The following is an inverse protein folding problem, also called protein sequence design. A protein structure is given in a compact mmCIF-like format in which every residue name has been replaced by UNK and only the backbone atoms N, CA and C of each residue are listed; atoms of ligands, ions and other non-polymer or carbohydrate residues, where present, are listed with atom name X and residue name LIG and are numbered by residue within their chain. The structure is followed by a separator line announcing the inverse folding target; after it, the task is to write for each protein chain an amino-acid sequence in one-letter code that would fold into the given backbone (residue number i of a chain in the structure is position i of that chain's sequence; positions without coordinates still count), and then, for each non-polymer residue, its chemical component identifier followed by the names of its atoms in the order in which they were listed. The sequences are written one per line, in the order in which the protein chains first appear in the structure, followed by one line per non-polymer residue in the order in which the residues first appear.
data_IF_492930246430
#
_entry.id   IF_492930246430
#
_cell.length_a   1.000
_cell.length_b   1.000
_cell.length_c   1.000
_cell.angle_alpha   90.00
_cell.angle_beta   90.00
_cell.angle_gamma   90.00
#
_symmetry.space_group_name_H-M   'P 1'
#
loop_
_entity.id
_entity.type
_entity.pdbx_description
1 polymer ?
#
# COMPACT_ATOMS: atom_id res chain seq x y z
N UNK A 1 -57.06 -0.49 -2.86
CA UNK A 1 -56.31 -1.45 -2.08
C UNK A 1 -55.86 -2.59 -2.88
N UNK A 2 -54.11 -2.20 -2.45
CA UNK A 2 -53.44 -3.69 -2.87
C UNK A 2 -51.95 -2.99 -2.50
N UNK A 3 -51.68 -3.03 -1.20
CA UNK A 3 -50.23 -2.50 -1.00
C UNK A 3 -49.53 -3.44 -1.08
N UNK A 4 -48.59 -3.58 -2.11
CA UNK A 4 -47.05 -3.97 -2.01
C UNK A 4 -46.43 -3.79 -1.22
N UNK A 5 -45.81 -4.57 -0.15
CA UNK A 5 -44.61 -4.23 0.73
C UNK A 5 -43.31 -4.56 0.03
N UNK A 6 -42.69 -3.90 -0.70
CA UNK A 6 -41.22 -4.46 -0.70
C UNK A 6 -40.29 -4.37 0.92
N UNK A 7 -40.49 -5.08 1.40
CA UNK A 7 -39.06 -5.19 2.44
C UNK A 7 -38.08 -5.60 1.63
N UNK A 8 -37.16 -4.75 1.19
CA UNK A 8 -35.89 -4.49 1.10
C UNK A 8 -34.98 -4.94 1.95
N UNK A 9 -34.68 -5.96 2.71
CA UNK A 9 -33.88 -6.38 3.76
C UNK A 9 -32.43 -5.78 4.15
N UNK A 10 -32.46 -4.82 4.95
CA UNK A 10 -31.11 -4.40 5.25
C UNK A 10 -30.41 -5.57 5.74
N UNK A 11 -29.15 -5.93 5.17
CA UNK A 11 -28.15 -6.86 5.67
C UNK A 11 -27.43 -5.85 6.72
N UNK A 12 -27.43 -5.94 7.70
CA UNK A 12 -26.30 -5.30 8.41
C UNK A 12 -25.03 -5.68 7.95
N UNK A 13 -24.15 -5.07 7.35
CA UNK A 13 -22.82 -4.71 7.14
C UNK A 13 -21.95 -3.85 7.74
N UNK A 14 -22.01 -4.54 8.95
CA UNK A 14 -20.86 -3.81 9.41
C UNK A 14 -19.86 -4.65 10.53
N UNK A 15 -18.99 -5.18 10.51
CA UNK A 15 -18.03 -5.95 11.16
C UNK A 15 -16.81 -4.83 11.74
N UNK A 16 -16.90 -4.73 12.93
CA UNK A 16 -16.01 -3.46 13.64
C UNK A 16 -14.69 -4.82 14.13
N UNK A 17 -13.93 -4.32 13.54
CA UNK A 17 -12.19 -5.04 13.34
C UNK A 17 -11.78 -5.56 14.98
N UNK A 18 -12.56 -6.18 15.20
CA UNK A 18 -11.73 -7.51 16.13
C UNK A 18 -9.83 -7.18 16.44
N UNK A 19 -9.35 -7.20 17.63
CA UNK A 19 -8.05 -6.96 17.88
C UNK A 19 -7.19 -7.98 17.26
N UNK A 20 -7.77 -9.06 17.24
CA UNK A 20 -7.16 -10.07 16.36
C UNK A 20 -8.28 -10.96 15.52
N UNK A 21 -7.72 -11.11 14.37
CA UNK A 21 -8.14 -11.76 13.61
C UNK A 21 -7.93 -13.27 13.06
N UNK A 22 -8.69 -13.76 13.40
CA UNK A 22 -8.62 -15.09 12.45
C UNK A 22 -8.49 -15.75 11.12
N UNK A 23 -7.70 -16.14 10.75
CA UNK A 23 -8.05 -16.07 9.06
C UNK A 23 -8.12 -17.75 8.98
N UNK A 24 -9.07 -18.30 7.89
CA UNK A 24 -8.48 -20.24 8.26
C UNK A 24 -8.20 -20.29 6.57
N UNK A 25 -7.14 -20.59 5.93
CA UNK A 25 -6.23 -20.80 5.16
C UNK A 25 -6.71 -21.79 4.20
N UNK A 26 -7.65 -21.94 3.22
CA UNK A 26 -8.56 -22.92 2.43
C UNK A 26 -7.06 -23.88 1.33
N UNK A 27 -6.25 -23.44 1.54
CA UNK A 27 -5.49 -23.79 0.38
C UNK A 27 -4.65 -25.20 1.02
N UNK A 28 -4.77 -25.90 0.39
CA UNK A 28 -3.81 -27.22 0.46
C UNK A 28 -2.25 -26.95 -0.42
N UNK A 29 -1.78 -25.71 -0.94
CA UNK A 29 -1.25 -25.27 -1.38
C UNK A 29 -0.19 -25.16 -0.30
N UNK A 30 0.98 -26.09 -0.45
CA UNK A 30 2.00 -26.43 0.24
C UNK A 30 2.84 -25.30 0.81
N UNK A 31 2.30 -25.18 1.88
CA UNK A 31 2.82 -24.76 3.29
C UNK A 31 4.47 -24.99 2.78
N UNK A 32 5.77 -24.23 2.84
CA UNK A 32 7.24 -25.08 2.89
C UNK A 32 7.46 -25.31 3.84
N UNK A 33 7.55 -26.60 4.25
CA UNK A 33 8.28 -27.49 5.36
C UNK A 33 9.47 -27.04 4.41
N UNK A 34 10.16 -26.15 4.58
CA UNK A 34 11.36 -26.19 4.06
C UNK A 34 12.09 -26.64 5.62
N UNK A 35 11.96 -28.03 5.39
CA UNK A 35 13.21 -29.05 6.64
C UNK A 35 14.34 -28.51 5.96
N UNK A 36 14.58 -28.44 7.29
CA UNK A 36 16.41 -28.18 7.46
C UNK A 36 16.78 -29.36 6.44
N UNK A 37 16.73 -29.66 5.56
CA UNK A 37 17.30 -30.59 4.26
C UNK A 37 18.96 -29.56 4.78
N UNK A 38 19.75 -30.86 4.96
CA UNK A 38 21.31 -30.79 4.91
C UNK A 38 21.92 -30.35 3.15
N UNK A 39 21.24 -30.06 2.78
CA UNK A 39 21.47 -29.64 1.25
C UNK A 39 22.23 -28.83 1.30
N UNK A 40 23.69 -29.31 0.83
CA UNK A 40 24.67 -27.58 0.56
C UNK A 40 23.98 -26.54 -0.50
N UNK A 41 23.51 -27.77 -2.08
CA UNK A 41 23.26 -26.46 -2.59
C UNK A 41 22.41 -25.18 -2.06
N UNK A 42 21.25 -26.22 -1.13
CA UNK A 42 19.74 -25.15 -1.44
C UNK A 42 20.65 -24.29 0.48
N UNK A 43 21.33 -24.40 1.09
CA UNK A 43 22.02 -24.10 2.08
C UNK A 43 23.14 -22.42 1.62
N UNK A 44 23.48 -22.94 0.33
CA UNK A 44 24.39 -21.75 -0.43
C UNK A 44 23.40 -20.90 -0.81
N UNK A 45 22.48 -21.18 -1.47
CA UNK A 45 21.15 -20.44 -2.04
C UNK A 45 20.48 -19.99 -1.22
N UNK A 46 20.69 -20.06 -0.24
CA UNK A 46 19.69 -19.58 0.85
C UNK A 46 20.66 -18.40 1.87
N UNK A 47 21.85 -18.83 1.77
CA UNK A 47 23.12 -17.55 1.96
C UNK A 47 23.00 -16.47 1.22
N UNK A 48 23.21 -17.05 -0.30
CA UNK A 48 23.04 -15.96 -1.44
C UNK A 48 21.68 -14.77 -1.38
N UNK A 49 20.99 -15.96 -1.56
CA UNK A 49 19.33 -15.00 -1.22
C UNK A 49 19.31 -13.81 0.05
N UNK A 50 19.95 -14.25 1.07
CA UNK A 50 19.84 -13.41 2.72
C UNK A 50 20.92 -12.27 2.07
N UNK A 51 21.97 -12.56 1.97
CA UNK A 51 22.98 -11.32 1.23
C UNK A 51 22.15 -10.66 0.16
N UNK A 52 21.86 -11.32 -0.71
CA UNK A 52 21.07 -10.51 -2.03
C UNK A 52 19.60 -9.69 -1.27
N UNK A 53 18.78 -10.39 -0.56
CA UNK A 53 17.55 -9.49 0.61
C UNK A 53 18.53 -7.98 1.28
N UNK A 54 19.64 -8.31 1.47
CA UNK A 54 19.71 -7.48 2.63
C UNK A 54 20.59 -6.27 1.79
N UNK A 55 21.17 -6.94 0.38
CA UNK A 55 21.21 -5.54 -1.05
C UNK A 55 20.55 -4.87 -1.75
N UNK A 56 19.35 -6.00 -1.96
CA UNK A 56 18.36 -5.27 -2.80
C UNK A 56 16.51 -4.67 -1.80
N UNK A 57 16.63 -5.74 -1.42
CA UNK A 57 15.62 -5.37 -0.85
C UNK A 57 16.00 -4.96 1.05
N UNK A 58 16.45 -4.12 1.73
CA UNK A 58 16.75 -4.22 3.05
C UNK A 58 15.41 -4.01 3.89
N UNK A 59 14.55 -5.10 4.42
CA UNK A 59 13.37 -4.95 5.06
C UNK A 59 13.46 -5.08 6.34
N UNK A 60 14.74 -5.13 7.09
CA UNK A 60 14.98 -4.79 7.98
C UNK A 60 16.39 -4.18 8.49
N UNK A 61 16.32 -2.94 8.89
CA UNK A 61 17.40 -2.52 8.96
C UNK A 61 18.66 -2.84 9.91
N UNK A 62 19.85 -3.33 9.80
CA UNK A 62 20.78 -3.44 11.45
C UNK A 62 21.04 -1.81 11.32
N UNK A 63 21.49 -1.99 12.83
CA UNK A 63 21.34 -0.46 14.00
C UNK A 63 21.78 0.24 13.24
N UNK A 64 21.03 1.48 13.00
CA UNK A 64 21.45 2.46 12.27
C UNK A 64 22.25 3.89 12.71
N UNK A 65 22.84 4.38 11.75
CA UNK A 65 22.91 5.84 11.66
C UNK A 65 22.19 7.05 12.21
N UNK A 66 22.76 7.56 13.32
CA UNK A 66 22.01 8.79 14.38
C UNK A 66 20.46 9.32 13.43
N UNK A 67 21.15 9.57 12.16
CA UNK A 67 20.00 10.37 11.48
C UNK A 67 18.40 9.15 11.64
N UNK A 68 18.43 8.00 11.36
CA UNK A 68 16.93 7.80 11.04
C UNK A 68 16.63 7.11 12.82
N UNK A 69 17.52 7.49 13.87
CA UNK A 69 16.77 7.54 15.08
C UNK A 69 15.69 8.75 15.55
N UNK A 70 16.25 9.73 14.85
CA UNK A 70 15.33 10.83 14.41
C UNK A 70 14.15 10.88 14.05
N UNK A 71 14.12 9.86 12.58
CA UNK A 71 13.20 9.84 11.86
C UNK A 71 12.20 9.10 12.52
N UNK A 72 12.67 8.06 13.45
CA UNK A 72 11.82 6.96 14.04
C UNK A 72 11.09 7.81 15.24
N UNK A 73 11.75 8.53 15.86
CA UNK A 73 11.39 9.49 17.03
C UNK A 73 10.45 10.25 16.86
N UNK A 74 10.21 10.96 15.61
CA UNK A 74 9.30 11.83 15.30
C UNK A 74 7.73 11.21 14.67
N UNK A 75 8.01 10.10 13.99
CA UNK A 75 7.06 8.91 13.47
C UNK A 75 6.28 8.39 14.80
N UNK A 76 7.04 8.21 15.77
CA UNK A 76 7.00 8.06 17.32
C UNK A 76 5.75 8.90 17.61
N UNK A 77 6.47 10.09 18.24
CA UNK A 77 5.89 11.51 18.57
C UNK A 77 4.44 11.92 17.66
N UNK A 78 4.90 11.88 16.64
CA UNK A 78 3.68 11.98 15.65
C UNK A 78 2.24 10.92 16.03
N UNK A 79 2.81 9.89 15.63
CA UNK A 79 1.67 8.75 16.53
C UNK A 79 0.77 8.76 17.66
N UNK A 80 1.76 9.12 18.74
CA UNK A 80 1.48 9.79 20.16
C UNK A 80 0.46 10.70 20.15
N UNK A 81 0.92 11.60 19.50
CA UNK A 81 -0.10 13.13 19.29
C UNK A 81 -1.23 12.37 18.79
N UNK A 82 -1.12 11.64 17.96
CA UNK A 82 -3.05 11.14 17.24
C UNK A 82 -3.78 10.62 18.15
N UNK A 83 -2.83 9.75 19.40
CA UNK A 83 -3.60 8.92 19.82
C UNK A 83 -3.91 9.66 21.68
N UNK A 84 -2.86 10.37 21.84
CA UNK A 84 -3.09 10.96 23.67
C UNK A 84 -3.29 12.62 23.30
N UNK A 85 -3.96 12.87 24.57
CA UNK A 85 -4.44 14.51 24.38
C UNK A 85 -3.94 15.41 24.93
N UNK A 86 -2.42 14.57 25.64
CA UNK A 86 -1.67 15.37 26.56
C UNK A 86 -0.19 15.68 26.12
N UNK A 87 0.22 15.16 24.48
CA UNK A 87 0.94 15.01 23.98
C UNK A 87 1.39 16.31 23.21
N UNK A 88 1.12 17.57 23.99
CA UNK A 88 1.09 19.43 23.22
C UNK A 88 1.88 19.46 23.09
N UNK A 89 3.34 19.41 22.17
CA UNK A 89 4.09 19.83 22.10
C UNK A 89 4.64 20.49 20.27
N UNK A 90 3.58 19.76 19.85
CA UNK A 90 4.10 19.99 17.93
C UNK A 90 2.47 19.58 17.48
N UNK A 91 1.73 20.03 17.84
CA UNK A 91 -0.07 19.57 16.97
C UNK A 91 0.14 20.32 15.52
N UNK A 92 0.25 19.90 15.08
CA UNK A 92 -0.04 20.62 13.70
C UNK A 92 -1.56 20.83 13.48
N UNK A 93 -2.29 21.51 12.76
CA UNK A 93 -3.61 21.75 12.53
C UNK A 93 -4.43 20.57 12.08
N UNK A 94 -3.78 19.85 11.03
CA UNK A 94 -3.85 18.56 10.41
C UNK A 94 -4.10 16.93 11.23
N UNK A 95 -2.88 17.24 12.90
CA UNK A 95 -2.71 16.15 13.50
C UNK A 95 -3.89 16.20 14.08
N UNK A 96 -4.61 17.58 14.37
CA UNK A 96 -5.60 17.76 15.47
C UNK A 96 -6.75 17.35 14.80
N UNK A 97 -7.02 17.77 13.61
CA UNK A 97 -8.18 17.32 12.91
C UNK A 97 -8.65 15.78 12.72
N UNK A 98 -7.32 14.99 12.15
CA UNK A 98 -7.45 13.55 12.00
C UNK A 98 -8.00 12.92 13.66
N UNK A 99 -6.89 13.49 14.80
CA UNK A 99 -7.63 13.20 15.82
C UNK A 99 -8.66 13.50 16.39
N UNK A 100 -9.44 14.69 16.28
CA UNK A 100 -11.08 14.63 16.23
C UNK A 100 -11.80 13.83 15.31
N UNK A 101 -11.56 13.60 14.12
CA UNK A 101 -11.99 12.71 13.76
C UNK A 101 -11.83 11.33 12.95
N UNK A 102 -11.24 10.60 13.38
CA UNK A 102 -10.80 9.32 13.38
C UNK A 102 -9.99 8.60 14.67
N UNK A 103 -10.40 7.43 14.87
CA UNK A 103 -10.05 6.30 15.63
C UNK A 103 -9.09 5.71 15.04
N UNK A 104 -7.69 5.56 15.89
CA UNK A 104 -6.72 4.70 15.42
C UNK A 104 -6.75 3.39 16.50
N UNK A 105 -6.32 2.80 15.59
CA UNK A 105 -6.09 1.19 16.90
C UNK A 105 -5.51 0.64 15.62
N UNK A 106 -4.23 -0.45 16.74
CA UNK A 106 -3.90 -1.51 15.89
C UNK A 106 -4.47 -2.78 16.06
N UNK A 107 -4.25 -3.63 15.08
CA UNK A 107 -5.10 -4.86 14.89
C UNK A 107 -4.01 -6.25 14.38
N UNK A 108 -4.22 -7.61 14.82
CA UNK A 108 -3.33 -8.43 14.71
C UNK A 108 -4.36 -9.19 13.27
N UNK A 109 -3.69 -9.45 12.20
CA UNK A 109 -4.11 -11.04 11.59
C UNK A 109 -3.33 -11.93 11.45
N UNK A 110 -3.89 -13.13 11.84
CA UNK A 110 -3.40 -14.09 12.62
C UNK A 110 -3.92 -15.08 10.90
N UNK A 111 -2.74 -15.99 10.68
CA UNK A 111 -2.82 -17.13 9.62
C UNK A 111 -2.67 -18.44 9.96
N UNK A 112 -3.08 -19.15 10.32
CA UNK A 112 -2.99 -20.34 10.98
C UNK A 112 -2.34 -20.96 9.97
N UNK A 113 -1.19 -21.99 10.65
CA UNK A 113 -0.71 -23.22 9.98
C UNK A 113 0.67 -23.46 10.71
N UNK A 114 1.52 -24.37 9.94
CA UNK A 114 2.25 -25.41 10.72
C UNK A 114 3.28 -24.38 11.46
N UNK A 115 3.44 -22.86 10.43
CA UNK A 115 4.32 -21.90 11.49
C UNK A 115 3.05 -21.07 11.34
N UNK A 116 2.24 -20.70 12.41
CA UNK A 116 1.44 -19.16 12.23
C UNK A 116 2.31 -17.97 12.05
N UNK A 117 1.71 -17.02 11.01
CA UNK A 117 2.38 -15.76 10.38
C UNK A 117 1.15 -14.59 11.57
N UNK A 118 1.67 -13.79 11.81
CA UNK A 118 0.73 -12.81 12.80
C UNK A 118 1.53 -11.57 12.10
N UNK A 119 0.49 -10.85 11.60
CA UNK A 119 0.66 -9.53 10.87
C UNK A 119 -0.08 -8.53 11.38
N UNK A 120 1.01 -7.03 12.01
CA UNK A 120 0.18 -6.75 12.55
C UNK A 120 0.10 -5.09 11.77
N UNK A 121 -1.50 -4.48 11.87
CA UNK A 121 -2.00 -3.90 10.98
C UNK A 121 -2.07 -2.02 12.11
N UNK A 122 -2.24 -0.86 11.55
CA UNK A 122 -2.64 -0.20 11.32
C UNK A 122 -4.06 0.30 11.15
N UNK A 123 -5.44 0.67 11.79
CA UNK A 123 -6.71 0.60 11.34
C UNK A 123 -6.58 2.27 11.93
N UNK A 124 -6.89 3.35 10.76
CA UNK A 124 -7.78 4.61 11.02
C UNK A 124 -9.29 5.39 10.27
N UNK A 125 -9.74 4.46 11.32
CA UNK A 125 -11.49 4.79 10.37
C UNK A 125 -11.90 6.22 11.18
N UNK A 126 -13.21 6.71 10.34
CA UNK A 126 -13.54 7.55 10.39
C UNK A 126 -14.78 7.87 11.25
N UNK A 127 -15.02 7.88 12.54
CA UNK A 127 -15.75 8.32 13.71
C UNK A 127 -17.23 8.78 13.15
N UNK A 128 -17.11 9.57 12.45
CA UNK A 128 -18.24 9.55 11.88
C UNK A 128 -18.94 9.41 10.09
N UNK A 129 -19.79 9.99 9.95
CA UNK A 129 -19.64 9.38 8.06
C UNK A 129 -19.96 11.24 7.68
N UNK A 130 -18.98 11.70 7.13
CA UNK A 130 -19.01 12.92 6.09
C UNK A 130 -19.93 12.73 4.96
N UNK A 131 -20.53 13.55 4.42
CA UNK A 131 -22.23 13.30 3.49
C UNK A 131 -22.64 11.58 3.16
N UNK A 132 -22.25 11.05 4.51
CA UNK A 132 -22.92 9.73 3.84
C UNK A 132 -21.96 8.94 3.58
N UNK A 133 -20.96 9.33 3.64
CA UNK A 133 -19.76 8.54 3.31
C UNK A 133 -18.62 8.43 4.72
N UNK A 134 -18.23 7.34 4.73
CA UNK A 134 -17.03 6.83 5.65
C UNK A 134 -15.88 6.40 5.56
N UNK A 135 -14.75 6.69 5.90
CA UNK A 135 -13.38 6.18 5.29
C UNK A 135 -12.76 5.17 6.00
N UNK A 136 -12.01 4.25 6.38
CA UNK A 136 -10.89 3.57 6.82
C UNK A 136 -9.58 3.41 5.88
N UNK A 137 -8.99 3.84 6.41
CA UNK A 137 -7.48 3.37 6.18
C UNK A 137 -6.88 2.24 6.78
N UNK A 138 -6.57 1.26 6.55
CA UNK A 138 -5.67 0.35 6.78
C UNK A 138 -4.44 0.01 6.53
N UNK A 139 -3.48 0.54 7.07
CA UNK A 139 -1.76 0.40 7.14
C UNK A 139 -0.94 -0.76 7.22
N UNK A 140 -0.54 -1.89 6.25
CA UNK A 140 0.50 -2.75 6.35
C UNK A 140 2.04 -2.09 6.38
N UNK A 141 2.72 -2.78 6.89
CA UNK A 141 3.93 -2.83 6.88
C UNK A 141 4.66 -4.01 6.83
N UNK A 142 5.79 -4.59 6.00
CA UNK A 142 6.65 -5.82 6.22
C UNK A 142 7.73 -5.52 7.41
N UNK A 143 7.64 -4.33 8.18
CA UNK A 143 8.45 -4.71 9.80
C UNK A 143 7.14 -4.95 10.69
N UNK A 144 7.46 -5.48 11.94
CA UNK A 144 7.08 -5.84 12.91
C UNK A 144 5.78 -6.72 12.81
N UNK A 145 6.08 -7.31 11.85
CA UNK A 145 5.37 -8.55 11.59
C UNK A 145 6.11 -9.80 12.37
N UNK A 146 5.21 -11.23 12.79
CA UNK A 146 5.87 -12.19 13.53
C UNK A 146 5.67 -13.28 12.89
N UNK A 147 6.11 -14.40 13.25
CA UNK A 147 5.73 -16.31 13.33
C UNK A 147 5.73 -16.62 14.53
N UNK A 148 5.19 -17.99 14.35
CA UNK A 148 4.74 -18.66 15.88
C UNK A 148 4.62 -19.89 15.20
N UNK A 149 5.64 -20.96 15.33
CA UNK A 149 5.68 -22.44 15.66
C UNK A 149 5.07 -22.94 17.25
N UNK A 150 4.40 -23.66 16.84
CA UNK A 150 3.66 -24.69 18.06
C UNK A 150 4.34 -24.88 19.17
N UNK A 151 4.27 -24.14 19.90
CA UNK A 151 5.24 -24.92 21.44
C UNK A 151 6.28 -24.14 21.72
N UNK A 152 6.58 -22.55 20.75
CA UNK A 152 7.33 -21.89 20.58
C UNK A 152 7.01 -20.56 21.00
N UNK A 153 8.32 -19.79 21.18
CA UNK A 153 8.26 -18.31 21.21
C UNK A 153 8.07 -17.74 19.60
N UNK A 154 7.02 -16.51 19.80
CA UNK A 154 6.69 -15.71 18.77
C UNK A 154 8.46 -15.04 18.36
N UNK A 155 8.66 -15.38 17.12
CA UNK A 155 9.93 -15.10 16.70
C UNK A 155 9.19 -13.60 15.38
N UNK A 156 10.56 -12.88 14.58
CA UNK A 156 10.23 -11.93 13.79
C UNK A 156 9.88 -12.87 12.94
N UNK A 157 8.68 -12.70 11.47
CA UNK A 157 8.80 -12.87 10.87
C UNK A 157 9.52 -12.67 9.49
N UNK A 158 10.56 -13.79 8.32
CA UNK A 158 11.69 -13.58 8.13
C UNK A 158 11.22 -13.84 6.79
N UNK A 159 10.90 -13.49 5.92
CA UNK A 159 10.73 -13.72 4.14
C UNK A 159 11.97 -14.15 3.66
N UNK A 160 12.11 -15.88 2.94
CA UNK A 160 13.19 -16.10 2.84
C UNK A 160 13.14 -16.19 0.84
N UNK A 161 12.05 -15.58 0.39
CA UNK A 161 11.63 -15.62 -1.13
C UNK A 161 11.05 -14.26 -1.23
N UNK A 162 10.59 -13.09 -2.37
CA UNK A 162 9.89 -12.60 -3.43
C UNK A 162 8.55 -13.29 -2.98
N UNK A 163 7.94 -14.27 -3.39
CA UNK A 163 7.00 -14.72 -3.15
C UNK A 163 6.30 -14.95 -1.38
N UNK A 164 7.48 -15.35 -0.44
CA UNK A 164 6.63 -14.98 0.74
C UNK A 164 6.39 -13.57 1.07
N UNK A 165 7.57 -12.49 0.74
CA UNK A 165 7.32 -11.42 0.88
C UNK A 165 5.93 -11.00 0.56
N UNK A 166 5.75 -10.84 -0.83
CA UNK A 166 4.25 -10.86 -1.65
C UNK A 166 3.44 -11.23 -1.03
N UNK A 167 3.27 -12.40 -0.32
CA UNK A 167 1.84 -12.95 -0.13
C UNK A 167 1.29 -12.68 1.33
N UNK A 168 2.34 -12.06 2.13
CA UNK A 168 1.81 -11.18 3.81
C UNK A 168 0.88 -10.11 3.31
N UNK A 169 0.75 -9.37 2.53
CA UNK A 169 -0.11 -8.05 2.28
C UNK A 169 -1.62 -9.24 1.49
N UNK A 170 -1.57 -9.76 0.94
CA UNK A 170 -2.51 -10.92 0.13
C UNK A 170 -3.01 -11.63 1.21
N UNK A 171 -2.75 -12.26 2.32
CA UNK A 171 -2.95 -13.38 3.23
C UNK A 171 -4.35 -11.91 4.16
N UNK A 172 -3.82 -10.55 4.00
CA UNK A 172 -4.29 -10.02 5.43
C UNK A 172 -5.32 -9.35 3.78
N UNK A 173 -5.25 -9.22 2.80
CA UNK A 173 -6.46 -9.29 1.55
C UNK A 173 -7.51 -9.92 1.75
N UNK A 174 -7.12 -11.35 2.02
CA UNK A 174 -7.81 -12.34 2.12
C UNK A 174 -8.72 -12.63 3.56
N UNK A 175 -8.05 -12.34 4.84
CA UNK A 175 -8.61 -12.30 5.96
C UNK A 175 -9.83 -11.38 5.85
N UNK A 176 -9.29 -9.75 5.36
CA UNK A 176 -10.14 -9.32 5.76
C UNK A 176 -11.45 -9.07 5.21
N UNK A 177 -11.81 -9.65 3.49
CA UNK A 177 -12.59 -10.49 2.87
C UNK A 177 -13.42 -11.23 3.22
N UNK A 178 -12.44 -12.55 4.03
CA UNK A 178 -13.54 -13.53 4.78
C UNK A 178 -14.23 -13.01 6.06
N UNK A 179 -13.95 -11.38 6.81
CA UNK A 179 -14.86 -10.91 7.68
C UNK A 179 -15.60 -10.18 6.80
N UNK A 180 -16.07 -10.04 6.06
CA UNK A 180 -17.26 -9.04 4.94
C UNK A 180 -16.08 -7.82 5.15
N UNK A 181 -15.27 -7.30 5.45
CA UNK A 181 -14.77 -5.97 4.56
C UNK A 181 -14.34 -6.26 3.35
N UNK A 182 -14.53 -5.47 2.46
CA UNK A 182 -14.63 -5.16 1.21
C UNK A 182 -13.65 -3.89 1.33
N UNK A 183 -12.61 -4.28 0.60
CA UNK A 183 -10.90 -3.13 0.18
C UNK A 183 -11.72 -2.25 -1.21
N UNK A 184 -11.74 -1.07 -1.83
CA UNK A 184 -11.85 -0.76 -2.63
C UNK A 184 -10.82 -0.11 -3.37
N UNK A 185 -10.02 0.42 -2.40
CA UNK A 185 -8.51 0.78 -2.69
C UNK A 185 -7.47 0.28 -2.44
N UNK A 186 -6.16 0.04 -3.16
CA UNK A 186 -4.67 -0.72 -2.89
C UNK A 186 -3.95 0.77 -3.30
N UNK A 187 -3.06 1.07 -2.16
CA UNK A 187 -2.09 2.01 -2.32
C UNK A 187 -0.69 1.16 -1.66
N UNK A 188 0.00 1.21 -3.00
CA UNK A 188 1.27 0.58 -2.76
C UNK A 188 2.58 1.35 -2.87
N UNK A 189 3.48 1.84 -1.96
CA UNK A 189 4.51 2.82 -1.53
C UNK A 189 5.87 2.20 -1.43
N UNK A 190 6.98 2.50 -2.55
CA UNK A 190 8.08 2.12 -2.75
C UNK A 190 7.86 0.72 -2.74
N UNK A 191 8.72 -0.06 -1.90
CA UNK A 191 8.87 -1.50 -1.78
C UNK A 191 7.32 -2.41 -1.70
N UNK A 192 5.99 -1.35 -1.36
CA UNK A 192 4.94 -2.16 -0.98
C UNK A 192 4.51 -2.75 -2.76
N UNK A 193 5.60 -2.47 -3.33
CA UNK A 193 4.66 -2.72 -5.03
C UNK A 193 4.99 -4.08 -4.96
N UNK A 194 6.10 -4.66 -4.26
CA UNK A 194 6.41 -6.15 -4.35
C UNK A 194 5.21 -6.87 -4.07
N UNK A 195 3.65 -6.30 -3.50
CA UNK A 195 2.43 -7.53 -3.20
C UNK A 195 2.28 -7.72 -4.64
N UNK A 196 2.45 -6.86 -5.67
CA UNK A 196 1.88 -7.04 -7.39
C UNK A 196 2.10 -8.56 -7.66
N UNK A 197 3.56 -8.95 -6.99
CA UNK A 197 3.80 -10.21 -7.90
C UNK A 197 3.13 -11.02 -6.92
N UNK A 198 2.25 -11.03 -5.75
CA UNK A 198 1.59 -12.01 -5.46
C UNK A 198 -0.13 -12.12 -6.33
N UNK A 199 -0.31 -11.32 -6.98
CA UNK A 199 -1.32 -10.90 -8.12
C UNK A 199 -1.48 -12.16 -9.44
N UNK A 200 0.40 -12.35 -9.70
CA UNK A 200 -0.21 -13.28 -10.75
C UNK A 200 -0.90 -14.88 -10.49
N UNK A 201 -0.79 -15.12 -9.53
CA UNK A 201 -1.63 -16.57 -8.93
C UNK A 201 -3.05 -16.24 -7.86
N UNK A 202 -3.99 -14.95 -8.05
CA UNK A 202 -4.79 -14.69 -6.94
C UNK A 202 -6.14 -14.73 -8.27
N UNK A 203 -7.47 -14.90 -7.56
CA UNK A 203 -8.16 -14.47 -7.81
C UNK A 203 -8.89 -13.11 -7.74
N UNK A 204 -9.45 -12.36 -8.90
CA UNK A 204 -9.63 -10.83 -8.94
C UNK A 204 -10.64 -10.73 -8.06
N UNK A 205 -11.70 -11.10 -7.02
CA UNK A 205 -12.47 -10.72 -6.67
C UNK A 205 -11.66 -10.74 -4.90
N UNK A 206 -10.26 -11.05 -5.06
CA UNK A 206 -9.87 -10.38 -3.46
C UNK A 206 -9.20 -9.40 -3.42
N UNK A 207 -8.63 -8.84 -5.40
CA UNK A 207 -8.09 -7.89 -5.59
C UNK A 207 -8.31 -6.32 -5.60
N UNK A 208 -8.33 -5.11 -4.90
CA UNK A 208 -9.39 -4.07 -5.30
C UNK A 208 -9.27 -3.63 -6.22
N UNK A 209 -10.24 -2.91 -6.76
CA UNK A 209 -10.92 -2.28 -8.09
C UNK A 209 -9.89 -1.07 -8.55
N UNK A 210 -9.66 -0.22 -7.58
CA UNK A 210 -8.13 1.03 -7.94
C UNK A 210 -6.97 0.08 -7.04
N UNK A 211 -6.02 0.28 -8.15
CA UNK A 211 -4.76 -0.04 -7.67
C UNK A 211 -3.92 1.53 -7.92
N UNK A 212 -3.05 2.12 -6.66
CA UNK A 212 -2.57 3.14 -6.44
C UNK A 212 -1.03 3.11 -6.58
N UNK A 213 -0.19 2.71 -7.39
CA UNK A 213 1.44 2.72 -7.35
C UNK A 213 1.99 4.01 -7.19
N UNK A 214 2.39 4.11 -5.73
CA UNK A 214 2.91 5.92 -5.60
C UNK A 214 4.65 4.95 -5.55
N UNK A 215 5.67 5.87 -6.67
CA UNK A 215 6.77 5.63 -6.74
C UNK A 215 7.53 4.05 -6.63
N UNK A 216 6.76 3.15 -7.00
CA UNK A 216 6.90 1.75 -6.73
C UNK A 216 7.67 1.31 -7.55
N UNK A 217 8.54 -0.29 -7.03
CA UNK A 217 9.55 -0.67 -7.55
C UNK A 217 9.16 -1.82 -8.71
N UNK A 218 9.43 -1.43 -9.72
CA UNK A 218 9.07 -1.81 -11.38
C UNK A 218 9.64 -3.15 -11.43
N UNK A 219 11.11 -3.22 -11.58
CA UNK A 219 11.60 -4.78 -11.41
C UNK A 219 13.08 -5.10 -10.76
N UNK A 220 13.56 -6.12 -10.47
CA UNK A 220 14.68 -5.92 -9.76
C UNK A 220 15.83 -5.98 -10.37
N UNK A 221 15.60 -6.66 -11.66
CA UNK A 221 16.39 -6.30 -13.22
C UNK A 221 16.63 -4.58 -13.52
N UNK A 222 15.76 -4.08 -13.35
CA UNK A 222 15.81 -2.99 -13.67
C UNK A 222 16.65 -1.93 -12.45
N UNK A 223 16.43 -2.55 -11.48
CA UNK A 223 17.33 -1.65 -10.15
C UNK A 223 18.58 -2.39 -10.79
N UNK A 224 19.20 -3.36 -10.71
CA UNK A 224 20.19 -3.83 -10.96
C UNK A 224 21.38 -3.08 -11.85
N UNK A 225 20.44 -3.27 -13.08
CA UNK A 225 20.92 -2.75 -14.41
C UNK A 225 21.17 -0.94 -14.14
N UNK A 226 20.50 -0.48 -13.52
CA UNK A 226 21.16 1.15 -12.82
C UNK A 226 22.18 1.00 -11.78
N UNK A 227 22.21 0.28 -10.91
CA UNK A 227 23.62 0.42 -9.60
C UNK A 227 24.53 -0.48 -9.99
N UNK A 228 24.44 -1.56 -10.91
CA UNK A 228 25.26 -1.72 -11.15
C UNK A 228 25.82 -2.46 -12.61
N UNK A 229 27.13 -1.99 -12.98
CA UNK A 229 28.27 -2.17 -14.13
C UNK A 229 27.94 -3.36 -14.89
N UNK A 230 27.92 -3.69 -15.68
CA UNK A 230 27.65 -5.51 -16.41
C UNK A 230 29.54 -5.58 -16.17
N UNK A 231 29.67 -6.85 -16.00
CA UNK A 231 28.67 -7.81 -15.94
C UNK A 231 28.11 -8.44 -14.83
N UNK A 232 28.39 -7.25 -13.98
CA UNK A 232 28.27 -7.38 -12.25
C UNK A 232 26.35 -7.67 -12.48
N UNK A 233 25.85 -6.54 -12.67
CA UNK A 233 24.44 -6.85 -13.19
C UNK A 233 23.96 -8.11 -13.24
N UNK A 234 24.04 -9.03 -14.49
CA UNK A 234 24.12 -10.09 -14.94
C UNK A 234 23.80 -11.43 -14.41
N UNK A 235 25.17 -11.14 -13.26
CA UNK A 235 25.28 -12.14 -12.31
C UNK A 235 24.63 -11.84 -11.21
N UNK A 236 24.54 -10.99 -10.24
CA UNK A 236 23.42 -10.70 -9.71
C UNK A 236 21.98 -10.87 -9.66
N UNK A 237 21.49 -10.37 -10.97
CA UNK A 237 20.51 -10.94 -11.69
C UNK A 237 20.55 -12.27 -11.68
N UNK A 238 21.20 -13.18 -11.97
CA UNK A 238 21.24 -14.81 -12.36
C UNK A 238 20.55 -15.49 -11.09
N UNK A 239 21.81 -14.94 -9.61
CA UNK A 239 21.47 -14.88 -8.49
C UNK A 239 20.50 -14.64 -7.51
N UNK A 240 19.74 -13.59 -7.45
CA UNK A 240 18.54 -12.85 -7.25
C UNK A 240 17.54 -14.46 -7.68
N UNK A 241 17.25 -14.36 -8.85
CA UNK A 241 16.43 -15.32 -9.80
C UNK A 241 16.46 -16.70 -9.14
N UNK A 242 17.78 -17.25 -9.03
CA UNK A 242 17.76 -18.93 -8.46
C UNK A 242 17.44 -18.94 -7.05
N UNK A 243 17.54 -17.79 -6.59
CA UNK A 243 16.96 -17.89 -4.79
C UNK A 243 15.73 -16.64 -4.50
N UNK A 244 15.13 -16.70 -5.66
CA UNK A 244 13.73 -16.23 -5.50
C UNK A 244 13.73 -14.86 -5.25
N UNK A 245 14.28 -14.01 -5.34
CA UNK A 245 14.37 -12.15 -5.25
C UNK A 245 14.48 -11.80 -6.40
N UNK A 246 13.91 -12.69 -7.55
CA UNK A 246 13.86 -11.84 -8.75
C UNK A 246 12.13 -11.45 -9.08
N UNK A 247 12.00 -9.80 -8.36
CA UNK A 247 11.20 -9.56 -8.17
C UNK A 247 10.39 -8.48 -9.59
N UNK A 248 9.40 -8.84 -10.31
CA UNK A 248 8.95 -7.81 -11.62
C UNK A 248 7.44 -7.64 -11.26
N UNK A 249 7.58 -6.54 -10.39
CA UNK A 249 5.78 -5.64 -10.09
C UNK A 249 4.70 -5.74 -11.67
N UNK A 250 5.44 -4.95 -12.04
CA UNK A 250 5.16 -4.25 -13.65
C UNK A 250 4.87 -5.56 -14.68
N UNK A 251 5.33 -6.59 -14.46
CA UNK A 251 4.78 -7.49 -15.93
C UNK A 251 3.98 -8.92 -14.52
N UNK A 252 4.16 -8.58 -13.37
CA UNK A 252 2.82 -9.28 -12.67
C UNK A 252 1.51 -8.81 -12.48
N UNK A 253 1.69 -7.50 -12.60
CA UNK A 253 0.20 -6.49 -12.71
C UNK A 253 -0.12 -6.42 -14.22
N UNK A 254 0.34 -6.65 -15.16
CA UNK A 254 0.03 -6.64 -16.89
C UNK A 254 -0.69 -8.28 -16.85
N UNK A 255 0.09 -8.98 -16.68
CA UNK A 255 -0.48 -10.71 -16.50
C UNK A 255 -2.09 -10.39 -15.55
N UNK A 256 -2.18 -9.81 -14.61
CA UNK A 256 -2.98 -10.57 -13.73
C UNK A 256 -4.01 -9.44 -14.64
N UNK A 257 -4.24 -8.20 -14.93
CA UNK A 257 -4.88 -7.48 -15.71
C UNK A 257 -5.19 -8.14 -17.02
N UNK A 258 -4.31 -8.92 -17.99
CA UNK A 258 -4.71 -9.47 -19.10
C UNK A 258 -5.72 -11.03 -19.16
N UNK A 259 -5.02 -11.38 -17.43
CA UNK A 259 -5.99 -12.73 -17.24
C UNK A 259 -7.38 -12.84 -16.92
N UNK A 260 -7.68 -11.63 -16.42
CA UNK A 260 -8.84 -10.84 -16.21
C UNK A 260 -9.70 -9.89 -16.63
N UNK A 261 -8.71 -9.74 -17.83
CA UNK A 261 -9.70 -9.29 -18.98
C UNK A 261 -10.69 -10.03 -19.49
N UNK A 262 -12.45 -8.91 -19.44
CA UNK A 262 -13.67 -9.42 -19.84
C UNK A 262 -14.77 -10.14 -18.54
N UNK A 263 -14.05 -10.40 -16.96
CA UNK A 263 -14.90 -10.37 -16.07
C UNK A 263 -15.87 -9.39 -15.65
N UNK A 264 -15.92 -8.53 -16.38
CA UNK A 264 -16.85 -7.44 -16.08
C UNK A 264 -16.58 -6.17 -15.42
N UNK A 265 -15.32 -6.22 -14.81
CA UNK A 265 -14.79 -5.74 -13.54
C UNK A 265 -13.57 -4.48 -14.75
N UNK A 266 -14.21 -3.62 -14.77
CA UNK A 266 -13.19 -2.38 -15.12
C UNK A 266 -12.21 -1.85 -13.87
N UNK A 267 -11.15 -2.18 -13.95
CA UNK A 267 -10.00 -1.76 -12.92
C UNK A 267 -9.67 -0.48 -13.14
N UNK A 268 -8.95 0.25 -11.89
CA UNK A 268 -8.75 1.49 -12.66
C UNK A 268 -7.31 1.50 -11.75
N UNK A 269 -5.70 1.95 -12.42
CA UNK A 269 -4.48 2.07 -11.98
C UNK A 269 -4.20 3.22 -12.34
N UNK A 270 -3.58 3.83 -10.84
CA UNK A 270 -3.00 5.42 -10.71
C UNK A 270 -1.81 5.01 -10.90
N UNK A 271 -0.55 5.53 -11.39
CA UNK A 271 1.15 5.61 -11.30
C UNK A 271 1.33 7.06 -11.38
N UNK A 272 1.74 7.18 -9.92
CA UNK A 272 2.57 8.21 -9.70
C UNK A 272 4.15 8.16 -9.46
N UNK A 273 4.36 8.83 -10.63
CA UNK A 273 6.03 8.77 -10.68
C UNK A 273 6.80 9.83 -10.28
N UNK A 274 7.65 9.77 -9.38
CA UNK A 274 8.52 10.93 -9.37
C UNK A 274 9.56 11.13 -10.36
N UNK A 275 9.68 12.06 -11.17
CA UNK A 275 10.29 12.22 -12.55
C UNK A 275 11.99 12.01 -12.46
N UNK A 276 12.17 12.71 -11.28
CA UNK A 276 14.16 12.97 -10.84
C UNK A 276 14.25 11.82 -9.87
N UNK A 277 13.28 11.21 -9.14
CA UNK A 277 13.64 10.24 -8.25
C UNK A 277 15.24 9.38 -8.73
N UNK A 278 16.50 9.16 -7.70
CA UNK A 278 17.35 8.68 -7.89
C UNK A 278 17.37 7.07 -8.02
N UNK A 279 16.29 6.68 -7.55
CA UNK A 279 16.30 5.13 -7.06
C UNK A 279 14.96 4.73 -7.98
N UNK A 280 14.12 5.31 -8.71
CA UNK A 280 12.36 4.75 -9.50
C UNK A 280 12.91 5.42 -10.77
N UNK A 281 13.37 6.80 -11.64
CA UNK A 281 12.97 7.13 -12.37
C UNK A 281 13.38 6.99 -13.40
N UNK A 282 14.94 5.96 -13.60
CA UNK A 282 15.63 6.09 -15.01
C UNK A 282 15.17 4.79 -15.44
N UNK A 283 17.04 4.09 -15.18
CA UNK A 283 16.29 2.81 -15.78
C UNK A 283 15.03 2.10 -14.55
N UNK A 284 15.11 2.22 -13.59
CA UNK A 284 14.29 1.80 -12.57
C UNK A 284 12.76 2.33 -12.66
N UNK A 285 12.37 3.01 -14.17
CA UNK A 285 11.11 3.17 -13.96
C UNK A 285 9.96 2.60 -14.90
N UNK A 286 8.76 2.42 -14.91
CA UNK A 286 8.39 1.66 -15.77
C UNK A 286 8.16 1.98 -17.05
N UNK A 287 7.79 1.24 -17.82
CA UNK A 287 7.93 1.07 -19.45
C UNK A 287 7.38 1.88 -19.92
N UNK A 288 7.94 3.30 -21.07
CA UNK A 288 7.32 4.03 -21.40
C UNK A 288 6.23 3.64 -22.19
N UNK A 289 5.47 2.78 -22.49
CA UNK A 289 4.65 2.59 -23.15
C UNK A 289 3.62 1.37 -21.99
N UNK A 290 3.86 1.66 -20.57
CA UNK A 290 3.20 0.79 -19.51
C UNK A 290 1.79 1.36 -19.61
N UNK A 291 1.00 2.82 -19.82
CA UNK A 291 0.20 3.44 -19.58
C UNK A 291 -1.09 2.40 -21.21
N UNK A 292 -0.73 2.47 -22.05
CA UNK A 292 -1.14 1.99 -23.47
C UNK A 292 -1.06 0.17 -23.15
N UNK A 293 -0.50 -0.51 -22.75
CA UNK A 293 -0.49 -1.73 -22.24
C UNK A 293 -1.68 -1.97 -21.32
N UNK A 294 -1.47 -1.22 -20.17
CA UNK A 294 -2.40 -1.14 -19.11
C UNK A 294 -4.25 -1.35 -19.41
N UNK A 295 -4.44 -0.10 -20.82
CA UNK A 295 -5.38 0.49 -21.59
C UNK A 295 -6.24 -0.93 -22.43
N UNK A 296 -4.62 -1.92 -23.29
CA UNK A 296 -5.44 -2.60 -23.66
C UNK A 296 -5.78 -3.98 -23.46
N UNK A 297 -5.08 -3.91 -21.95
CA UNK A 297 -6.35 -5.04 -20.94
C UNK A 297 -7.98 -4.61 -20.46
N UNK A 298 -8.02 -3.23 -20.83
CA UNK A 298 -9.72 -3.01 -21.12
C UNK A 298 -9.76 -2.01 -19.75
N UNK A 299 -8.83 -2.10 -18.57
CA UNK A 299 -8.53 -1.12 -17.62
C UNK A 299 -8.47 0.23 -17.81
N UNK A 300 -8.63 1.77 -16.98
CA UNK A 300 -8.57 2.51 -16.86
C UNK A 300 -7.21 2.68 -15.94
N UNK A 301 -6.63 3.64 -16.59
CA UNK A 301 -5.10 4.42 -16.21
C UNK A 301 -5.04 6.04 -15.83
N UNK A 302 -4.60 6.10 -14.80
CA UNK A 302 -3.53 7.63 -14.72
C UNK A 302 -2.26 7.54 -15.19
N UNK A 303 -1.82 7.68 -15.51
CA UNK A 303 0.39 8.13 -15.28
C UNK A 303 0.10 9.42 -15.59
N UNK A 304 1.34 9.76 -14.29
CA UNK A 304 1.61 11.14 -14.29
C UNK A 304 2.92 11.36 -13.55
N UNK A 305 3.79 11.87 -13.80
CA UNK A 305 4.83 12.15 -13.20
C UNK A 305 5.28 13.68 -12.03
N UNK A 306 5.43 13.59 -11.17
CA UNK A 306 5.67 14.74 -10.08
C UNK A 306 6.87 15.11 -10.13
N UNK A 307 7.35 16.41 -9.56
CA UNK A 307 8.10 17.08 -9.19
C UNK A 307 7.89 17.33 -7.43
N UNK A 308 8.64 17.17 -6.72
CA UNK A 308 8.39 17.96 -5.45
C UNK A 308 9.25 19.20 -5.32
N UNK A 309 8.78 20.37 -5.71
CA UNK A 309 9.65 21.73 -5.19
C UNK A 309 10.71 21.56 -4.28
N UNK A 310 12.22 22.21 -4.46
CA UNK A 310 12.89 22.57 -3.49
C UNK A 310 13.21 21.06 -2.58
N UNK A 311 12.79 19.87 -2.94
CA UNK A 311 13.70 18.79 -3.02
C UNK A 311 14.71 17.67 -4.02
N UNK A 312 15.60 17.49 -3.25
CA UNK A 312 16.88 16.65 -3.84
C UNK A 312 16.45 15.59 -4.58
N UNK A 313 16.59 15.65 -6.02
CA UNK A 313 16.00 13.87 -6.29
C UNK A 313 16.23 12.32 -5.90
N UNK A 314 17.13 12.71 -5.05
CA UNK A 314 17.67 11.61 -4.09
C UNK A 314 16.92 11.49 -3.25
N UNK A 315 16.01 11.91 -2.27
CA UNK A 315 15.11 12.20 -1.24
C UNK A 315 13.81 11.95 -2.07
N UNK A 316 13.46 12.19 -3.43
CA UNK A 316 12.27 12.44 -3.68
C UNK A 316 11.10 10.92 -3.62
N UNK A 317 12.16 9.72 -2.97
CA UNK A 317 11.25 8.68 -2.77
C UNK A 317 10.77 8.39 -1.33
N UNK A 318 11.05 9.36 -0.64
CA UNK A 318 10.62 9.20 0.67
C UNK A 318 9.60 10.74 1.36
N UNK A 319 9.56 11.64 -0.32
CA UNK A 319 8.60 12.53 0.07
C UNK A 319 7.09 12.16 0.72
N UNK A 320 6.07 12.56 1.19
CA UNK A 320 5.22 12.35 1.16
C UNK A 320 3.72 12.94 0.39
N UNK A 321 2.61 12.07 0.22
CA UNK A 321 1.88 12.22 -0.99
C UNK A 321 1.56 13.86 -0.68
N UNK A 322 1.23 14.58 0.41
CA UNK A 322 1.21 15.88 0.57
C UNK A 322 1.81 16.89 -0.13
N UNK A 323 3.42 16.66 -0.50
CA UNK A 323 4.39 17.42 -1.30
C UNK A 323 4.66 17.00 -2.82
N UNK A 324 3.58 15.92 -3.05
CA UNK A 324 3.67 16.01 -4.51
C UNK A 324 2.27 16.49 -5.35
N UNK A 325 3.17 18.04 -6.02
CA UNK A 325 1.98 19.10 -6.05
C UNK A 325 2.13 18.48 -7.29
N UNK A 326 1.19 19.14 -8.88
CA UNK A 326 0.86 19.50 -10.03
C UNK A 326 1.78 20.75 -9.91
N UNK A 327 2.86 20.99 -11.23
CA UNK A 327 3.17 21.94 -11.49
C UNK A 327 3.43 22.15 -12.60
N UNK A 328 3.63 22.97 -13.22
CA UNK A 328 4.73 23.39 -15.12
C UNK A 328 5.57 22.02 -14.87
N UNK A 329 6.09 21.94 -14.33
CA UNK A 329 6.91 20.60 -14.62
C UNK A 329 6.55 18.99 -14.77
N UNK A 330 5.37 18.99 -14.21
CA UNK A 330 4.53 17.81 -13.74
C UNK A 330 4.13 17.46 -15.52
N UNK A 331 4.56 16.15 -16.24
CA UNK A 331 3.64 15.22 -17.10
C UNK A 331 2.88 14.98 -16.83
N UNK A 332 1.55 14.52 -17.56
CA UNK A 332 0.63 13.93 -17.46
C UNK A 332 0.69 12.80 -18.62
N UNK A 333 1.33 11.65 -18.75
CA UNK A 333 1.53 10.45 -19.48
C UNK A 333 -0.18 9.91 -20.23
N UNK A 334 -0.96 9.86 -19.12
CA UNK A 334 -2.49 9.18 -19.79
C UNK A 334 -2.98 9.49 -18.63
N UNK A 335 -4.24 9.88 -19.01
CA UNK A 335 -5.13 10.14 -17.88
C UNK A 335 -6.85 9.46 -18.64
N UNK A 336 -7.17 8.38 -18.29
CA UNK A 336 -8.63 7.67 -18.37
C UNK A 336 -9.57 7.39 -17.64
N UNK A 337 -9.08 7.69 -15.86
CA UNK A 337 -9.80 8.31 -14.67
C UNK A 337 -9.90 9.21 -14.87
N UNK A 338 -10.67 9.71 -14.71
CA UNK A 338 -11.12 11.22 -15.06
C UNK A 338 -10.71 12.42 -13.35
N UNK A 339 -9.42 11.67 -13.44
CA UNK A 339 -9.06 12.46 -11.89
C UNK A 339 -8.32 14.01 -12.53
N UNK A 340 -9.10 14.76 -11.34
CA UNK A 340 -9.02 16.04 -11.72
C UNK A 340 -7.24 16.72 -10.70
N UNK A 341 -6.32 16.53 -11.83
CA UNK A 341 -4.96 16.83 -11.16
C UNK A 341 -4.68 18.29 -11.17
N UNK A 342 -5.30 19.28 -10.53
CA UNK A 342 -5.15 20.81 -10.92
C UNK A 342 -3.86 21.33 -10.20
N UNK A 343 -3.17 22.43 -10.81
CA UNK A 343 -2.37 22.97 -10.42
C UNK A 343 -1.97 23.31 -8.43
N UNK A 344 -0.82 23.46 -7.80
CA UNK A 344 -0.44 23.33 -7.10
C UNK A 344 -1.58 22.79 -5.80
N UNK A 345 -2.03 21.81 -6.19
CA UNK A 345 -3.04 20.47 -5.29
C UNK A 345 -1.88 19.22 -5.14
N UNK A 346 -2.07 18.88 -4.11
CA UNK A 346 -1.48 17.73 -3.51
C UNK A 346 -1.87 16.49 -3.68
N UNK A 347 -0.68 15.62 -4.15
CA UNK A 347 -1.81 14.14 -5.08
C UNK A 347 -2.75 13.38 -3.55
N UNK A 348 -2.60 13.99 -2.32
CA UNK A 348 -3.04 12.95 -1.43
C UNK A 348 -4.50 13.77 -1.62
N UNK A 349 -4.96 15.03 -1.58
CA UNK A 349 -5.87 15.37 -2.18
C UNK A 349 -6.61 15.18 -3.16
N UNK A 350 -6.45 14.96 -4.11
CA UNK A 350 -6.45 14.34 -5.92
C UNK A 350 -7.45 12.65 -5.45
N UNK A 351 -6.58 11.98 -5.02
CA UNK A 351 -6.54 10.76 -4.67
C UNK A 351 -7.71 10.55 -3.65
N UNK A 352 -7.97 11.46 -2.29
CA UNK A 352 -9.05 11.75 -1.35
C UNK A 352 -10.43 11.82 -2.26
N UNK A 353 -10.43 13.42 -3.15
CA UNK A 353 -11.63 13.61 -4.03
C UNK A 353 -11.75 12.65 -5.06
N UNK A 354 -11.19 11.99 -5.86
CA UNK A 354 -11.44 11.07 -7.22
C UNK A 354 -11.36 10.09 -6.60
N UNK A 355 -10.75 9.06 -5.80
CA UNK A 355 -10.82 8.34 -5.28
C UNK A 355 -11.96 7.51 -4.18
N UNK A 356 -11.33 8.42 -2.81
CA UNK A 356 -12.22 7.93 -1.77
C UNK A 356 -13.56 8.09 -1.58
N UNK A 357 -13.53 9.86 -2.27
CA UNK A 357 -14.80 10.59 -2.18
C UNK A 357 -15.77 10.10 -3.41
N UNK A 358 -15.01 8.84 -4.47
CA UNK A 358 -15.99 8.76 -5.33
C UNK A 358 -16.64 7.95 -5.32
N UNK A 359 -17.98 7.24 -5.96
CA UNK A 359 -19.20 6.83 -5.96
C UNK A 359 -19.86 6.51 -4.85
N UNK A 360 -20.69 5.71 -5.07
CA UNK A 360 -22.13 5.65 -4.11
C UNK A 360 -22.19 5.05 -2.69
N UNK A 361 -21.69 4.29 -2.31
CA UNK A 361 -21.11 3.48 -1.07
C UNK A 361 -20.97 4.33 0.14
N UNK A 362 -21.62 3.85 1.05
CA UNK A 362 -21.45 4.74 2.54
C UNK A 362 -19.81 4.67 2.70
N UNK A 363 -19.36 3.70 2.21
CA UNK A 363 -17.75 3.38 3.06
C UNK A 363 -16.69 3.09 1.87
N UNK A 364 -15.97 4.09 2.25
CA UNK A 364 -14.37 4.01 1.39
C UNK A 364 -13.69 3.19 2.06
N UNK A 365 -13.02 1.95 1.76
CA UNK A 365 -11.71 1.12 2.32
C UNK A 365 -10.37 1.10 1.47
N UNK A 366 -9.30 2.07 2.19
CA UNK A 366 -8.12 1.74 1.55
C UNK A 366 -7.05 0.68 2.24
N UNK A 367 -6.58 0.05 1.98
CA UNK A 367 -5.24 -0.31 2.56
C UNK A 367 -4.06 0.10 1.64
N UNK A 368 -3.28 0.28 2.56
CA UNK A 368 -1.95 1.04 2.14
C UNK A 368 -0.93 0.17 2.52
N UNK A 369 -0.07 -0.19 1.65
CA UNK A 369 1.30 -1.04 2.27
C UNK A 369 2.52 -0.32 1.83
N UNK A 370 3.34 0.12 3.21
CA UNK A 370 4.43 1.07 3.38
C UNK A 370 5.28 -0.02 2.86
N UNK A 371 6.48 1.02 2.14
CA UNK A 371 7.54 0.46 1.59
C UNK A 371 8.70 -0.11 2.88
N UNK A 372 10.15 -0.98 3.13
CA UNK A 372 10.96 -1.26 3.71
C UNK A 372 11.21 -1.39 5.15
N UNK A 373 11.44 -0.26 5.66
CA UNK A 373 11.80 0.19 6.69
C UNK A 373 10.65 1.02 7.55
N UNK A 374 9.27 0.77 7.24
CA UNK A 374 8.44 2.03 7.51
C UNK A 374 7.85 1.65 8.68
N UNK A 375 8.19 1.04 10.09
CA UNK A 375 7.01 0.82 10.79
C UNK A 375 5.92 1.21 11.43
N UNK A 376 5.00 0.17 11.72
CA UNK A 376 3.73 1.15 11.60
C UNK A 376 3.45 2.55 11.83
N UNK A 377 4.40 3.13 13.11
CA UNK A 377 4.36 4.69 13.54
C UNK A 377 4.91 5.24 12.11
N UNK A 378 6.04 5.29 11.47
CA UNK A 378 6.42 5.78 10.04
C UNK A 378 5.45 5.58 9.06
N UNK A 379 5.12 4.09 9.09
CA UNK A 379 3.86 4.37 7.95
C UNK A 379 2.46 5.14 8.08
N UNK A 380 2.69 5.39 10.03
CA UNK A 380 1.15 6.37 9.72
C UNK A 380 2.02 8.12 9.74
N UNK A 381 2.83 8.04 10.03
CA UNK A 381 3.41 9.91 9.48
C UNK A 381 3.23 9.73 8.48
N UNK A 382 3.93 8.97 7.33
CA UNK A 382 4.49 9.61 5.90
C UNK A 382 3.37 9.18 5.20
N UNK A 383 2.34 7.79 5.75
CA UNK A 383 1.78 7.51 4.15
C UNK A 383 0.05 7.85 4.97
N UNK A 384 0.05 7.77 6.04
CA UNK A 384 -1.32 7.81 6.84
C UNK A 384 -1.89 9.22 6.97
N UNK A 385 -0.95 9.59 7.75
CA UNK A 385 -1.20 11.26 8.11
C UNK A 385 -1.86 12.31 6.70
N UNK A 386 -1.01 12.18 5.89
CA UNK A 386 -1.25 12.76 4.08
C UNK A 386 -3.01 12.50 3.65
N UNK A 387 -3.07 11.33 3.90
CA UNK A 387 -4.42 10.83 3.09
C UNK A 387 -5.62 11.16 4.34
N UNK A 388 -5.36 10.94 5.57
CA UNK A 388 -6.38 11.17 6.42
C UNK A 388 -6.53 13.01 6.67
N UNK A 389 -5.59 13.62 6.60
CA UNK A 389 -6.03 15.28 6.42
C UNK A 389 -6.72 15.26 5.19
N UNK A 390 -5.83 14.96 4.30
CA UNK A 390 -6.89 15.47 2.65
C UNK A 390 -8.41 14.44 2.80
N UNK A 391 -8.13 13.72 3.62
CA UNK A 391 -9.81 13.24 3.34
C UNK A 391 -10.73 14.02 4.47
N UNK A 392 -10.26 14.84 5.76
CA UNK A 392 -10.60 15.24 6.29
C UNK A 392 -10.98 16.56 6.24
N UNK A 393 -9.82 17.51 5.40
CA UNK A 393 -10.32 18.42 4.16
C UNK A 393 -11.27 19.12 3.43
N UNK A 394 -11.46 17.77 2.71
CA UNK A 394 -12.24 17.14 1.42
C UNK A 394 -13.74 17.51 1.96
N UNK A 395 -13.81 16.66 3.33
CA UNK A 395 -15.03 16.45 4.39
C UNK A 395 -15.42 17.99 4.35
N UNK A 396 -14.67 18.68 5.14
CA UNK A 396 -14.81 20.49 5.52
C UNK A 396 -15.06 21.31 4.44
N UNK A 397 -14.81 20.95 3.23
CA UNK A 397 -15.14 21.66 1.94
C UNK A 397 -16.36 21.22 1.35
N UNK A 398 -16.88 20.04 1.58
CA UNK A 398 -18.03 20.04 1.11
C UNK A 398 -18.99 20.51 1.79
N UNK A 399 -18.60 20.36 3.28
CA UNK A 399 -19.56 20.71 4.32
C UNK A 399 -19.87 22.24 3.88
N UNK A 400 -19.31 22.98 3.57
CA UNK A 400 -19.21 24.63 3.58
C UNK A 400 -20.04 24.43 2.39
N UNK A 401 -19.73 24.11 1.34
CA UNK A 401 -20.34 24.45 -0.18
C UNK A 401 -22.03 23.89 -0.19
N UNK A 402 -22.64 22.81 0.55
CA UNK A 402 -24.05 22.61 0.59
C UNK A 402 -24.62 23.06 1.71
N UNK A 403 -23.76 23.83 2.85
CA UNK A 403 -24.42 24.20 3.80
C UNK A 403 -24.62 26.12 3.29
N UNK A 404 -23.77 26.22 2.15
CA UNK A 404 -24.13 27.88 1.77
C UNK A 404 -25.53 27.73 0.62
N UNK A 405 -25.89 26.37 0.01
CA UNK A 405 -27.29 25.88 -0.86
C UNK A 405 -28.77 25.76 0.20
N UNK A 406 -28.65 25.37 1.49
CA UNK A 406 -29.78 25.70 2.28
C UNK A 406 -30.08 26.75 2.86
N UNK A 407 -28.88 27.58 2.79
CA UNK A 407 -28.96 29.38 3.75
C UNK A 407 -29.40 29.99 2.37
N UNK A 408 -29.74 29.75 0.81
CA UNK A 408 -29.95 30.77 -0.31
C UNK A 408 -30.94 30.37 -1.11
N UNK A 409 -32.05 29.06 -0.35
CA UNK A 409 -32.95 28.43 -0.60
C UNK A 409 -33.77 29.02 0.18
#
# INVERSE_FOLDING_TARGET
MATVDQKRGVVPMQGTLSPVMMYQSTSTDGNQRISQSWNPCENLLRRVGLVLRQFLLPLYRTPMDPHFTVEQQLAKDTTSALSSVESASHHTQDLESIRQHFVIRDVEVQAPGAISQIFSLRVCESKESVYGKKFRLILFSFNGNAEKEEGTERRRWEPLTIKALSEGPLIVLKALKQRGIRIDSLITNSLGNVVLESFRDVKPDVIPHTIIINRGLTSIRKILNKHCPFPVNCILHRAAKASGWDANPEEALLHFLETNKGNGVQRKVVIIEAEKDHYFSQEGRFAADIHERIQETGAQVLRAGFYPPLVHPRAHHAVTLNHLVKNSATRVFANTIPLSVEESKPMSEVIAEGVFFHGDEEYHTCLSISGNDANLDVATARDGVPLLAAFAKESQKRMNETGHEERSA
#
